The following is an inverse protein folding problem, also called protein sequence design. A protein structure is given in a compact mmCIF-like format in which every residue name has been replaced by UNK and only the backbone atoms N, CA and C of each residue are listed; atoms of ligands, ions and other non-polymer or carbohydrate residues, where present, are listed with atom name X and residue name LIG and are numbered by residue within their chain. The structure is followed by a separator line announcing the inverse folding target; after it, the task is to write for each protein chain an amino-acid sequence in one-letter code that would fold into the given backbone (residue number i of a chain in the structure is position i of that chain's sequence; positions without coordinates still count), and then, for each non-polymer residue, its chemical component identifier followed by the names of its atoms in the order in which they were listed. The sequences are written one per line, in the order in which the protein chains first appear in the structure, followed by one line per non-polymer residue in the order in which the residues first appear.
data_IF_322301505484
#
_entry.id   IF_322301505484
#
_cell.length_a   1.000
_cell.length_b   1.000
_cell.length_c   1.000
_cell.angle_alpha   90.00
_cell.angle_beta   90.00
_cell.angle_gamma   90.00
#
_symmetry.space_group_name_H-M   'P 1'
#
loop_
_entity.id
_entity.type
_entity.pdbx_description
1 polymer ?
#
# COMPACT_ATOMS: atom_id res chain seq x y z
N UNK A 1 -3.06 -4.78 -8.85
CA UNK A 1 -3.97 -4.84 -9.89
C UNK A 1 -5.06 -4.12 -10.31
N UNK A 2 -4.82 -2.97 -11.29
CA UNK A 2 -5.90 -2.35 -11.85
C UNK A 2 -6.78 -2.92 -12.67
N UNK A 3 -8.68 -3.01 -13.10
CA UNK A 3 -9.13 -3.52 -14.02
C UNK A 3 -9.70 -1.93 -14.01
N UNK A 4 -9.83 -1.22 -15.26
CA UNK A 4 -10.64 -0.38 -15.66
C UNK A 4 -11.50 -0.51 -16.81
N UNK A 5 -13.02 -0.10 -16.62
CA UNK A 5 -13.69 -0.43 -16.35
C UNK A 5 -13.52 -1.81 -15.06
N UNK A 6 -13.92 -1.75 -14.02
CA UNK A 6 -14.15 -3.52 -13.57
C UNK A 6 -14.96 -4.25 -14.12
N UNK A 7 -14.70 -5.59 -14.56
CA UNK A 7 -15.17 -6.26 -15.14
C UNK A 7 -16.63 -7.31 -14.11
N UNK A 8 -17.84 -7.98 -14.69
CA UNK A 8 -18.10 -8.29 -14.19
C UNK A 8 -18.54 -9.63 -12.67
N UNK A 9 -17.24 -9.79 -13.41
CA UNK A 9 -16.75 -11.47 -12.36
C UNK A 9 -15.27 -11.23 -11.34
N UNK A 10 -14.85 -9.94 -11.13
CA UNK A 10 -13.50 -9.57 -10.41
C UNK A 10 -13.71 -10.51 -9.50
N UNK A 11 -14.32 -11.15 -8.86
CA UNK A 11 -13.75 -12.23 -7.21
C UNK A 11 -13.98 -13.08 -7.88
N UNK A 12 -14.47 -13.84 -9.09
CA UNK A 12 -13.71 -15.14 -9.68
C UNK A 12 -12.41 -14.96 -10.23
N UNK A 13 -11.88 -14.17 -10.74
CA UNK A 13 -10.68 -13.73 -11.36
C UNK A 13 -10.22 -13.65 -10.38
N UNK A 14 -9.99 -13.32 -8.87
CA UNK A 14 -9.19 -13.49 -7.77
C UNK A 14 -9.15 -14.80 -7.45
N UNK A 15 -10.19 -15.26 -6.93
CA UNK A 15 -10.34 -16.63 -6.93
C UNK A 15 -9.62 -17.34 -7.47
N UNK A 16 -9.78 -17.61 -9.02
CA UNK A 16 -8.73 -17.94 -10.58
C UNK A 16 -7.36 -17.99 -10.58
N UNK A 17 -7.15 -16.89 -9.70
CA UNK A 17 -5.39 -16.11 -8.98
C UNK A 17 -4.68 -17.35 -8.41
N UNK A 18 -5.62 -17.13 -6.99
CA UNK A 18 -5.19 -18.19 -6.13
C UNK A 18 -4.66 -19.46 -6.68
N UNK A 19 -5.92 -19.96 -7.22
CA UNK A 19 -5.64 -21.29 -7.94
C UNK A 19 -4.55 -21.61 -8.84
N UNK A 20 -4.22 -20.64 -9.59
CA UNK A 20 -2.92 -20.37 -10.33
C UNK A 20 -1.47 -20.50 -9.61
N UNK A 21 -1.96 -19.89 -8.49
CA UNK A 21 -0.60 -19.88 -7.62
C UNK A 21 -0.65 -21.14 -6.33
N UNK A 22 -1.47 -22.12 -6.51
CA UNK A 22 -1.22 -23.70 -6.04
C UNK A 22 -2.10 -23.41 -4.51
N UNK A 23 -2.67 -22.37 -4.48
CA UNK A 23 -3.97 -22.51 -3.27
C UNK A 23 -5.20 -23.25 -3.36
N UNK A 24 -5.54 -24.15 -2.72
CA UNK A 24 -6.34 -24.44 -3.00
C UNK A 24 -7.74 -24.36 -1.87
N UNK A 25 -8.87 -23.60 -2.17
CA UNK A 25 -9.60 -22.58 -1.48
C UNK A 25 -10.42 -22.85 -1.42
N UNK A 26 -10.68 -24.63 -1.50
CA UNK A 26 -11.69 -25.66 -0.80
C UNK A 26 -10.91 -26.00 0.30
N UNK A 27 -10.19 -26.09 0.25
CA UNK A 27 -9.52 -26.55 1.52
C UNK A 27 -9.32 -24.94 2.87
N UNK A 28 -9.38 -24.36 2.38
CA UNK A 28 -9.27 -23.17 3.29
C UNK A 28 -10.08 -22.22 3.79
N UNK A 29 -10.20 -21.34 4.78
CA UNK A 29 -11.29 -20.85 5.25
C UNK A 29 -11.21 -19.01 4.42
N UNK A 30 -11.71 -19.18 3.07
CA UNK A 30 -11.82 -17.84 2.29
C UNK A 30 -12.82 -17.18 2.78
N UNK A 31 -12.64 -15.62 2.89
CA UNK A 31 -13.55 -14.99 3.59
C UNK A 31 -13.65 -13.35 2.78
N UNK A 32 -14.26 -13.46 2.25
CA UNK A 32 -14.90 -11.28 1.64
C UNK A 32 -15.27 -10.97 2.76
N UNK A 33 -14.73 -9.83 3.56
CA UNK A 33 -14.73 -9.31 4.64
C UNK A 33 -14.82 -7.22 4.53
N UNK A 34 -16.24 -6.88 4.72
CA UNK A 34 -16.51 -5.80 4.09
C UNK A 34 -15.25 -5.09 4.97
N UNK A 35 -14.79 -3.97 4.01
CA UNK A 35 -14.29 -2.74 4.59
C UNK A 35 -13.97 -2.34 3.46
N UNK A 36 -14.05 -0.80 3.75
CA UNK A 36 -14.14 0.40 2.66
C UNK A 36 -13.34 0.90 3.16
N UNK A 37 -12.27 1.52 1.93
CA UNK A 37 -10.99 1.72 1.60
C UNK A 37 -10.82 2.99 1.47
N UNK A 38 -10.27 3.98 2.42
CA UNK A 38 -9.87 5.71 1.72
C UNK A 38 -8.30 5.71 2.03
N UNK A 39 -8.04 6.98 1.48
CA UNK A 39 -6.43 7.20 1.22
C UNK A 39 -6.89 9.10 0.98
N UNK A 40 -6.90 9.85 2.12
CA UNK A 40 -7.10 11.07 2.15
C UNK A 40 -6.16 11.88 1.23
N UNK A 41 -4.74 11.42 1.94
CA UNK A 41 -4.03 12.09 0.89
C UNK A 41 -3.83 12.51 -0.43
N UNK A 42 -4.32 10.99 -1.21
CA UNK A 42 -4.83 10.96 -2.19
C UNK A 42 -6.29 11.47 -2.66
N UNK A 43 -7.12 11.80 -2.08
CA UNK A 43 -8.57 11.88 -2.39
C UNK A 43 -9.04 10.90 -2.61
N UNK A 44 -9.22 9.72 -2.43
CA UNK A 44 -9.39 8.99 -2.81
C UNK A 44 -9.82 8.02 -1.52
N UNK A 45 -11.26 7.23 -2.45
CA UNK A 45 -11.63 6.16 -1.76
C UNK A 45 -12.99 5.55 -2.54
N UNK A 46 -13.24 3.87 -1.75
CA UNK A 46 -13.63 2.88 -2.41
C UNK A 46 -14.60 1.67 -1.74
N UNK A 47 -14.80 1.00 -1.87
CA UNK A 47 -16.02 0.48 -1.27
C UNK A 47 -15.59 -1.28 -1.69
N UNK A 48 -15.14 -1.97 -0.66
CA UNK A 48 -14.24 -3.08 -0.84
C UNK A 48 -14.88 -4.13 0.22
N UNK A 49 -14.02 -5.17 0.09
CA UNK A 49 -13.23 -6.23 1.24
C UNK A 49 -11.87 -6.45 1.25
N UNK A 50 -11.54 -7.07 2.73
CA UNK A 50 -10.25 -7.62 2.96
C UNK A 50 -11.07 -9.22 2.72
N UNK A 51 -9.78 -9.91 1.94
CA UNK A 51 -10.14 -10.70 1.68
C UNK A 51 -8.96 -11.85 2.81
N UNK A 52 -9.37 -12.54 3.49
CA UNK A 52 -8.99 -13.42 4.61
C UNK A 52 -8.85 -15.26 4.11
N UNK A 53 -7.81 -15.36 4.70
CA UNK A 53 -7.23 -16.99 4.50
C UNK A 53 -6.68 -17.44 5.55
N UNK A 54 -7.47 -18.09 5.76
CA UNK A 54 -7.01 -19.04 7.54
C UNK A 54 -7.04 -17.99 8.56
N UNK A 55 -7.98 -17.23 8.69
CA UNK A 55 -7.62 -15.75 9.54
C UNK A 55 -6.19 -14.82 9.30
N UNK A 56 -5.61 -14.94 8.00
CA UNK A 56 -4.89 -14.32 8.00
C UNK A 56 -5.12 -13.11 6.13
N UNK A 57 -5.50 -11.78 6.70
CA UNK A 57 -5.94 -10.96 5.58
C UNK A 57 -4.73 -11.12 4.50
N UNK A 58 -5.30 -11.48 3.50
CA UNK A 58 -3.68 -11.60 1.88
C UNK A 58 -3.85 -10.97 0.97
N UNK A 59 -5.07 -10.15 1.07
CA UNK A 59 -5.88 -9.02 -0.18
C UNK A 59 -6.62 -8.32 -0.06
N UNK A 60 -6.25 -6.82 0.05
CA UNK A 60 -7.06 -6.09 -0.32
C UNK A 60 -7.95 -5.87 -1.61
N UNK A 61 -9.56 -5.67 -1.97
CA UNK A 61 -10.62 -5.54 -2.63
C UNK A 61 -10.75 -4.47 -2.85
N UNK A 62 -10.54 -3.39 -3.75
CA UNK A 62 -11.31 -2.19 -3.50
C UNK A 62 -12.08 -1.46 -4.87
N UNK A 63 -13.48 -1.12 -5.07
CA UNK A 63 -13.87 -0.23 -5.91
C UNK A 63 -13.99 1.00 -5.63
N UNK A 64 -13.11 1.67 -6.14
CA UNK A 64 -12.52 2.92 -6.58
C UNK A 64 -13.88 3.69 -6.97
N UNK A 65 -14.38 4.90 -6.27
CA UNK A 65 -15.51 5.84 -6.67
C UNK A 65 -14.71 7.50 -6.74
N UNK A 66 -13.69 7.40 -6.04
CA UNK A 66 -13.07 8.63 -6.29
C UNK A 66 -11.76 8.65 -6.29
N UNK A 67 -10.94 9.85 -6.99
CA UNK A 67 -9.91 9.81 -7.09
C UNK A 67 -9.05 11.36 -7.27
N UNK A 68 -7.72 11.69 -6.41
CA UNK A 68 -7.69 13.41 -6.72
C UNK A 68 -8.87 14.41 -5.98
N UNK A 69 -9.81 13.55 -5.05
CA UNK A 69 -11.14 14.33 -4.81
C UNK A 69 -12.11 14.26 -6.36
N UNK A 70 -11.97 13.62 -6.81
CA UNK A 70 -12.87 13.66 -8.46
C UNK A 70 -14.02 12.45 -8.28
N UNK A 71 -14.93 12.48 -8.73
CA UNK A 71 -15.64 11.08 -9.24
C UNK A 71 -15.01 10.51 -10.21
N UNK A 72 -14.87 9.14 -10.57
CA UNK A 72 -14.13 8.56 -11.53
C UNK A 72 -15.46 8.63 -12.62
N UNK A 73 -15.56 8.54 -13.56
CA UNK A 73 -16.16 8.34 -15.05
C UNK A 73 -16.21 6.65 -15.22
N UNK A 74 -15.54 6.21 -14.62
CA UNK A 74 -15.98 4.42 -14.36
C UNK A 74 -15.66 3.90 -13.19
N UNK A 75 -15.92 3.36 -13.00
CA UNK A 75 -15.16 2.41 -11.66
C UNK A 75 -14.05 1.42 -11.96
N UNK A 76 -13.22 2.01 -11.53
CA UNK A 76 -12.07 0.53 -11.38
C UNK A 76 -11.99 -0.13 -10.34
N UNK A 77 -11.47 -1.24 -10.24
CA UNK A 77 -11.30 -2.32 -8.91
C UNK A 77 -9.99 -2.56 -8.79
N UNK A 78 -9.35 -2.20 -7.67
CA UNK A 78 -8.09 -2.65 -7.26
C UNK A 78 -7.98 -3.92 -6.31
N UNK A 79 -7.14 -4.59 -6.86
CA UNK A 79 -6.92 -6.14 -6.07
C UNK A 79 -5.45 -5.88 -5.92
N UNK A 80 -4.64 -5.85 -4.73
CA UNK A 80 -3.82 -5.72 -4.10
C UNK A 80 -3.44 -6.81 -2.83
N UNK A 81 -2.52 -7.62 -3.54
CA UNK A 81 -2.24 -8.72 -2.69
C UNK A 81 -0.81 -8.60 -1.68
N UNK A 82 -0.85 -9.37 -0.64
CA UNK A 82 -0.32 -9.28 0.65
C UNK A 82 0.70 -10.59 -0.23
N UNK A 83 1.55 -10.35 -0.54
CA UNK A 83 2.53 -11.52 -1.55
C UNK A 83 3.68 -12.03 0.00
N UNK A 84 3.82 -11.65 0.93
CA UNK A 84 4.77 -12.26 1.89
C UNK A 84 3.70 -12.98 2.96
N UNK A 85 2.41 -12.60 3.10
CA UNK A 85 1.30 -13.61 3.71
C UNK A 85 0.89 -14.63 3.02
N UNK A 86 0.39 -14.42 1.91
CA UNK A 86 0.55 -15.27 0.91
C UNK A 86 1.45 -16.41 0.77
N UNK A 87 2.49 -15.93 0.29
CA UNK A 87 3.75 -17.14 0.68
C UNK A 87 4.44 -17.81 1.67
N UNK A 88 3.73 -17.13 2.77
CA UNK A 88 3.93 -17.84 4.37
C UNK A 88 2.75 -18.89 4.53
N UNK A 89 1.52 -18.57 3.95
CA UNK A 89 0.56 -19.32 3.60
C UNK A 89 0.91 -20.64 2.77
N UNK A 90 1.35 -20.73 1.72
CA UNK A 90 2.24 -21.44 0.85
C UNK A 90 2.99 -22.27 1.27
N UNK A 91 4.10 -21.76 2.46
CA UNK A 91 5.36 -22.37 2.41
C UNK A 91 5.02 -22.54 4.07
N UNK A 92 3.90 -22.54 4.66
CA UNK A 92 3.62 -22.83 6.19
C UNK A 92 4.75 -22.38 7.22
N UNK A 93 4.81 -21.02 6.74
CA UNK A 93 5.81 -20.26 7.43
C UNK A 93 5.02 -19.49 8.77
N UNK A 94 5.70 -19.02 9.89
CA UNK A 94 4.68 -18.62 11.29
C UNK A 94 5.75 -17.03 11.15
N UNK A 95 6.19 -16.86 10.44
CA UNK A 95 7.46 -15.45 9.96
C UNK A 95 7.78 -15.28 8.95
N UNK A 96 7.71 -14.08 8.34
CA UNK A 96 8.00 -13.50 7.02
C UNK A 96 9.44 -13.85 6.72
N UNK A 97 10.41 -13.64 7.82
CA UNK A 97 12.29 -14.12 7.71
C UNK A 97 12.26 -15.12 7.05
N UNK A 98 11.38 -16.17 7.24
CA UNK A 98 11.25 -17.65 7.39
C UNK A 98 10.75 -18.27 6.04
N UNK A 99 10.20 -17.30 5.28
CA UNK A 99 9.82 -17.61 3.55
C UNK A 99 11.58 -18.08 2.83
N UNK A 100 11.45 -19.08 2.30
CA UNK A 100 12.38 -19.20 0.98
C UNK A 100 11.71 -18.58 -0.18
N UNK A 101 13.18 -17.46 -0.44
CA UNK A 101 12.69 -16.00 -1.27
C UNK A 101 13.06 -17.01 -2.33
N UNK A 102 14.86 -18.33 -2.47
CA UNK A 102 15.25 -18.33 -3.56
C UNK A 102 15.86 -20.22 -2.96
N UNK A 103 16.17 -20.77 -3.73
CA UNK A 103 16.66 -21.70 -3.51
C UNK A 103 18.12 -21.77 -2.46
N UNK A 104 17.39 -22.10 -1.00
CA UNK A 104 18.49 -21.64 -0.05
C UNK A 104 19.25 -20.66 0.50
N UNK A 105 18.17 -19.32 -0.09
CA UNK A 105 18.24 -18.08 0.40
C UNK A 105 16.92 -17.81 1.03
N UNK A 106 16.54 -17.45 2.05
CA UNK A 106 15.79 -16.89 2.84
C UNK A 106 15.75 -15.15 2.66
N UNK A 107 13.89 -15.05 3.09
CA UNK A 107 13.98 -13.28 2.95
C UNK A 107 14.26 -12.52 4.02
N UNK A 108 14.54 -13.24 5.06
CA UNK A 108 15.28 -12.64 6.44
C UNK A 108 16.76 -12.71 5.75
N UNK A 109 17.30 -13.55 5.22
CA UNK A 109 18.59 -12.98 4.65
C UNK A 109 18.57 -12.20 3.91
N UNK A 110 17.53 -11.88 3.09
CA UNK A 110 17.72 -10.31 2.02
C UNK A 110 17.66 -9.30 2.56
N UNK A 111 16.59 -9.22 3.40
CA UNK A 111 15.15 -8.41 4.15
C UNK A 111 15.63 -7.57 5.40
N UNK A 112 16.15 -8.79 6.73
CA UNK A 112 16.27 -8.38 7.99
C UNK A 112 17.05 -7.24 8.20
N UNK A 113 18.00 -6.88 7.60
CA UNK A 113 18.53 -6.25 8.08
C UNK A 113 18.20 -4.51 7.58
N UNK A 114 17.55 -4.76 6.28
CA UNK A 114 16.92 -3.57 6.07
C UNK A 114 15.75 -3.18 7.03
N UNK A 115 14.78 -4.05 7.11
CA UNK A 115 13.96 -3.89 8.36
C UNK A 115 14.53 -3.50 9.97
N UNK A 116 15.26 -4.04 10.51
CA UNK A 116 15.91 -3.51 11.50
C UNK A 116 16.51 -1.90 11.03
N UNK A 117 17.31 -1.48 10.23
CA UNK A 117 17.96 0.01 9.46
C UNK A 117 16.89 0.65 9.49
N UNK A 118 15.88 0.54 8.90
CA UNK A 118 14.61 1.33 8.40
C UNK A 118 14.33 1.69 9.65
N UNK A 119 13.82 0.43 10.48
CA UNK A 119 12.84 1.04 11.14
C UNK A 119 13.57 1.96 12.90
N UNK A 120 14.86 1.75 12.82
CA UNK A 120 15.57 2.55 13.56
C UNK A 120 15.57 4.20 12.91
N UNK A 121 16.02 4.28 11.63
CA UNK A 121 16.11 5.22 11.05
C UNK A 121 14.68 6.12 11.23
N UNK A 122 13.35 5.25 10.94
CA UNK A 122 12.24 5.93 10.95
C UNK A 122 11.42 6.22 11.86
N UNK A 123 11.88 5.23 13.23
CA UNK A 123 11.58 5.60 14.80
C UNK A 123 12.50 6.16 15.55
N UNK A 124 13.53 6.32 14.83
CA UNK A 124 15.00 7.15 16.01
C UNK A 124 15.74 7.93 15.80
N UNK A 125 15.58 8.09 14.48
CA UNK A 125 16.91 8.28 13.89
C UNK A 125 16.98 9.80 12.92
N UNK A 126 15.53 9.40 12.32
CA UNK A 126 15.50 10.37 11.41
C UNK A 126 15.29 11.94 11.99
N UNK A 127 15.93 12.83 11.15
CA UNK A 127 15.76 14.39 11.57
C UNK A 127 14.38 15.11 10.90
N UNK A 128 14.32 15.49 12.28
CA UNK A 128 12.82 16.25 11.87
C UNK A 128 12.84 17.46 11.36
N UNK A 129 13.73 18.11 11.64
CA UNK A 129 14.49 19.36 11.00
C UNK A 129 14.14 19.31 9.55
N UNK A 130 15.26 18.10 8.82
CA UNK A 130 15.76 17.78 7.55
C UNK A 130 14.31 17.67 6.56
N UNK A 131 13.53 16.50 7.73
CA UNK A 131 12.51 16.28 7.02
C UNK A 131 11.24 17.59 6.60
N UNK A 132 10.93 18.01 7.80
CA UNK A 132 10.18 18.89 7.54
C UNK A 132 10.69 20.23 6.77
N UNK A 133 11.77 20.31 6.08
CA UNK A 133 12.49 21.20 5.20
C UNK A 133 12.21 20.61 3.96
N UNK A 134 12.66 18.81 4.18
CA UNK A 134 12.23 18.30 2.24
C UNK A 134 10.46 18.43 2.15
N UNK A 135 10.12 17.82 3.05
CA UNK A 135 8.57 18.08 2.65
C UNK A 135 8.00 19.74 2.09
N UNK A 136 8.68 20.65 2.49
CA UNK A 136 8.21 21.88 1.98
C UNK A 136 8.50 21.83 0.78
N UNK A 137 9.76 21.64 0.47
CA UNK A 137 10.96 21.88 -0.70
C UNK A 137 10.13 20.79 -1.90
N UNK A 138 9.46 19.90 -1.66
CA UNK A 138 9.23 18.61 -2.49
C UNK A 138 7.60 19.20 -2.61
N UNK A 139 6.80 19.99 -1.60
CA UNK A 139 5.48 20.45 -2.22
C UNK A 139 5.65 21.63 -3.01
N UNK A 140 6.38 22.69 -2.72
CA UNK A 140 6.71 24.08 -3.80
C UNK A 140 7.01 23.15 -4.94
N UNK A 141 7.82 22.33 -4.81
CA UNK A 141 8.33 22.10 -6.54
C UNK A 141 6.82 21.49 -7.17
N UNK A 142 6.12 20.52 -6.68
CA UNK A 142 5.29 20.14 -7.12
C UNK A 142 4.40 21.56 -7.78
N UNK A 143 4.01 22.22 -6.61
CA UNK A 143 2.95 23.46 -7.22
C UNK A 143 3.66 24.31 -8.31
N UNK A 144 4.95 24.65 -8.44
CA UNK A 144 5.80 24.94 -9.64
C UNK A 144 5.25 24.59 -10.68
N UNK A 145 5.48 23.13 -10.51
CA UNK A 145 5.12 22.53 -11.42
C UNK A 145 4.05 21.97 -12.33
N UNK A 146 2.38 22.38 -11.61
CA UNK A 146 1.15 22.45 -11.52
C UNK A 146 0.94 23.87 -12.42
N UNK A 147 1.63 25.01 -11.92
CA UNK A 147 1.53 25.92 -12.37
C UNK A 147 1.83 26.46 -13.80
N UNK A 148 3.11 25.21 -14.17
CA UNK A 148 3.65 25.02 -15.65
C UNK A 148 2.65 24.32 -16.18
N UNK A 149 1.83 23.01 -15.89
CA UNK A 149 1.22 22.80 -16.44
C UNK A 149 1.23 21.40 -17.03
N UNK A 150 2.88 20.86 -15.85
CA UNK A 150 3.31 19.51 -16.18
C UNK A 150 2.74 18.60 -15.14
N UNK A 151 2.26 17.93 -15.13
CA UNK A 151 1.06 17.00 -13.81
C UNK A 151 2.52 16.21 -13.83
N UNK A 152 3.34 15.40 -14.62
CA UNK A 152 4.00 14.31 -14.41
C UNK A 152 4.96 14.43 -13.25
N UNK A 153 5.90 15.61 -13.84
CA UNK A 153 6.83 16.05 -12.64
C UNK A 153 6.35 16.40 -11.14
N UNK A 154 5.22 16.55 -11.44
CA UNK A 154 4.21 17.57 -10.11
C UNK A 154 3.88 16.34 -9.18
N UNK A 155 3.89 15.23 -10.12
CA UNK A 155 3.33 13.94 -9.20
C UNK A 155 4.28 13.54 -8.68
N UNK A 156 5.17 13.40 -9.44
CA UNK A 156 6.87 12.57 -8.71
C UNK A 156 7.03 13.26 -7.65
N UNK A 157 7.33 14.54 -7.70
CA UNK A 157 7.59 15.09 -6.20
C UNK A 157 6.08 15.52 -5.04
N UNK A 158 4.81 15.51 -5.49
CA UNK A 158 3.91 14.87 -4.72
C UNK A 158 4.30 13.61 -3.84
N UNK A 159 4.88 12.96 -4.71
CA UNK A 159 5.17 11.14 -3.96
C UNK A 159 6.01 11.24 -3.18
N UNK A 160 7.03 11.95 -3.46
CA UNK A 160 8.04 12.42 -2.56
C UNK A 160 8.01 12.96 -1.35
N UNK A 161 6.81 13.77 -1.29
CA UNK A 161 6.41 14.72 0.02
C UNK A 161 5.57 13.60 0.90
N UNK A 162 5.05 13.02 0.01
CA UNK A 162 4.23 11.99 0.90
C UNK A 162 4.86 10.83 1.94
N UNK A 163 5.81 10.52 1.68
CA UNK A 163 6.79 9.66 1.39
C UNK A 163 7.60 10.42 2.77
N UNK A 164 7.96 11.90 2.67
CA UNK A 164 8.61 12.43 3.94
C UNK A 164 7.60 12.82 5.19
N UNK A 165 6.48 12.90 4.67
CA UNK A 165 4.81 13.35 5.76
C UNK A 165 5.46 12.08 6.39
N UNK A 166 5.20 10.36 6.05
CA UNK A 166 5.12 9.69 6.49
C UNK A 166 6.39 9.11 7.38
N UNK A 167 7.85 9.74 6.90
CA UNK A 167 8.32 9.75 8.09
C UNK A 167 8.29 10.54 9.06
N UNK A 168 8.36 11.75 9.54
CA UNK A 168 7.72 12.63 9.98
C UNK A 168 6.46 12.29 10.93
N UNK A 169 5.60 11.44 10.94
CA UNK A 169 4.76 11.11 11.18
C UNK A 169 4.91 9.50 11.90
N UNK A 170 6.21 8.72 11.17
CA UNK A 170 6.36 7.29 12.15
C UNK A 170 7.74 8.18 13.34
N UNK A 171 8.20 9.47 12.73
CA UNK A 171 8.97 9.84 14.34
C UNK A 171 7.76 10.72 15.52
N UNK A 172 7.18 10.65 15.51
CA UNK A 172 5.86 11.26 16.04
C UNK A 172 6.22 12.46 16.23
N UNK A 173 6.69 13.32 14.64
CA UNK A 173 6.29 14.82 15.02
C UNK A 173 5.23 15.72 14.56
N UNK A 174 4.01 14.66 14.17
CA UNK A 174 2.97 15.42 13.31
C UNK A 174 2.12 15.28 14.37
N UNK A 175 1.62 16.20 15.23
CA UNK A 175 0.32 16.31 15.76
C UNK A 175 -1.32 15.96 15.44
N UNK A 176 -2.21 15.26 16.04
CA UNK A 176 -3.06 15.34 15.41
C UNK A 176 -3.80 16.22 15.13
N UNK A 177 -3.75 17.32 15.35
CA UNK A 177 -4.17 18.84 14.67
C UNK A 177 -3.68 19.27 13.71
N UNK A 178 -2.09 19.06 13.55
CA UNK A 178 -1.99 19.53 12.14
C UNK A 178 -1.25 18.72 11.02
N UNK A 179 -1.52 16.66 11.59
CA UNK A 179 -1.58 16.08 10.39
C UNK A 179 -2.94 16.45 9.22
N UNK A 180 -3.71 16.59 9.51
CA UNK A 180 -5.06 17.95 8.75
C UNK A 180 -4.58 18.66 7.87
N UNK A 181 -3.16 19.16 8.11
CA UNK A 181 -3.00 20.49 7.48
C UNK A 181 -1.95 20.26 6.15
N UNK A 182 -0.94 18.74 6.74
CA UNK A 182 -0.32 18.02 5.62
C UNK A 182 -1.19 17.18 4.80
#
# INVERSE_FOLDING_TARGET
VILKPAPDDPQELLLGSYRALGIDIEAHDVRFVEDNWESPALGAWGLGWEVWLDGMEITQFTYFQQAGGYPLDSVAVEITYGLERILMSLQGKSHFKDIEFAPGISYGEIFMQNEIEMSKYNLDVADVGRNSQMFELYASEAQDMLNRRLPIPAYNFLLKASHTFNILDARGAIGVTERARY
#
